data_IF_725159339580
#
_entry.id   IF_725159339580
#
_cell.length_a   1.000
_cell.length_b   1.000
_cell.length_c   1.000
_cell.angle_alpha   90.00
_cell.angle_beta   90.00
_cell.angle_gamma   90.00
#
_symmetry.space_group_name_H-M   'P 1'
#
loop_
_entity.id
_entity.type
_entity.pdbx_description
1 polymer ?
#
# COMPACT_ATOMS: atom_id res chain seq x y z
N UNK A 1 47.83 -30.90 54.39
CA UNK A 1 47.71 -32.55 54.51
C UNK A 1 46.69 -32.70 52.91
N UNK A 2 48.09 -33.12 52.58
CA UNK A 2 47.73 -33.93 50.87
C UNK A 2 47.14 -35.22 50.59
N UNK A 3 46.48 -35.43 49.81
CA UNK A 3 46.49 -37.01 49.10
C UNK A 3 46.24 -36.83 48.06
N UNK A 4 47.30 -37.24 46.89
CA UNK A 4 46.92 -37.81 45.91
C UNK A 4 46.54 -38.86 45.59
N UNK A 5 45.94 -39.83 44.54
CA UNK A 5 45.89 -40.90 44.24
C UNK A 5 46.97 -41.17 42.85
N UNK A 6 47.66 -42.23 43.18
CA UNK A 6 48.36 -42.55 42.45
C UNK A 6 47.72 -43.11 40.54
N UNK A 7 48.75 -43.09 39.71
CA UNK A 7 48.46 -43.37 38.05
C UNK A 7 48.76 -44.93 37.81
N UNK A 8 47.77 -46.01 38.00
CA UNK A 8 48.07 -47.11 37.70
C UNK A 8 48.25 -47.47 36.51
N UNK A 9 49.98 -47.21 35.81
CA UNK A 9 49.75 -47.59 34.07
C UNK A 9 49.69 -49.54 34.02
N UNK A 10 49.04 -49.76 32.94
CA UNK A 10 49.07 -50.71 32.68
C UNK A 10 49.47 -50.69 31.20
N UNK A 11 50.14 -51.74 30.46
CA UNK A 11 51.27 -51.45 29.52
C UNK A 11 49.86 -51.47 28.27
N UNK A 12 50.34 -51.10 27.15
CA UNK A 12 49.60 -50.73 25.67
C UNK A 12 50.04 -52.04 24.56
N UNK A 13 49.14 -53.19 24.44
CA UNK A 13 49.93 -53.99 23.66
C UNK A 13 50.18 -53.56 22.21
N UNK A 14 50.91 -53.46 21.55
CA UNK A 14 50.94 -52.91 20.17
C UNK A 14 50.60 -54.34 19.40
N UNK A 15 49.60 -54.40 18.45
CA UNK A 15 48.97 -55.31 17.84
C UNK A 15 50.04 -54.89 16.58
N UNK A 16 50.39 -55.93 16.25
CA UNK A 16 51.33 -56.02 14.53
C UNK A 16 50.01 -55.44 13.53
N UNK A 17 50.59 -54.52 12.35
CA UNK A 17 49.56 -54.29 11.70
C UNK A 17 49.75 -55.75 10.82
N UNK A 18 47.78 -55.87 10.16
CA UNK A 18 47.30 -56.90 9.41
C UNK A 18 48.23 -56.45 8.19
N UNK A 19 48.15 -57.70 7.15
CA UNK A 19 48.63 -57.35 5.59
C UNK A 19 47.51 -56.72 4.63
N UNK A 20 48.34 -55.38 4.41
CA UNK A 20 47.20 -54.62 3.38
C UNK A 20 47.19 -55.42 1.93
N UNK A 21 45.44 -56.11 1.60
CA UNK A 21 44.95 -56.77 0.33
C UNK A 21 45.47 -55.93 -0.34
N UNK A 22 46.19 -55.88 -1.19
CA UNK A 22 46.20 -55.71 -2.09
C UNK A 22 45.38 -56.08 -3.60
N UNK A 23 44.33 -55.89 -3.80
CA UNK A 23 43.65 -56.78 -4.67
C UNK A 23 44.20 -56.71 -5.94
N UNK A 24 44.23 -58.27 -6.66
CA UNK A 24 44.87 -57.73 -7.71
C UNK A 24 43.60 -57.89 -9.05
N UNK A 25 43.85 -56.74 -9.70
CA UNK A 25 42.89 -56.33 -10.67
C UNK A 25 43.36 -57.28 -11.78
N UNK A 26 42.46 -57.78 -11.85
CA UNK A 26 42.02 -58.87 -13.03
C UNK A 26 41.41 -58.40 -14.23
N UNK A 27 42.16 -58.19 -15.16
CA UNK A 27 42.20 -57.07 -16.53
C UNK A 27 40.99 -57.66 -17.32
N UNK A 28 40.17 -59.03 -16.80
CA UNK A 28 39.31 -59.46 -17.38
C UNK A 28 37.85 -59.38 -17.51
N UNK A 29 37.33 -58.44 -16.11
CA UNK A 29 36.23 -58.78 -15.24
C UNK A 29 35.22 -57.12 -15.87
N UNK A 30 36.39 -55.85 -17.10
CA UNK A 30 35.48 -55.26 -17.06
C UNK A 30 34.35 -55.89 -18.06
N UNK A 31 33.33 -56.35 -18.05
CA UNK A 31 32.21 -56.35 -19.09
C UNK A 31 31.44 -55.07 -18.50
N UNK A 32 31.69 -54.06 -19.75
CA UNK A 32 31.09 -52.86 -20.16
C UNK A 32 29.84 -53.30 -20.36
N UNK A 33 29.12 -53.05 -19.11
CA UNK A 33 27.62 -53.19 -19.04
C UNK A 33 27.57 -51.55 -19.22
N UNK A 34 28.10 -50.88 -20.07
CA UNK A 34 27.50 -49.37 -20.65
C UNK A 34 26.38 -49.36 -21.16
N UNK A 35 25.56 -48.20 -21.12
CA UNK A 35 24.05 -47.74 -22.16
C UNK A 35 25.14 -47.65 -23.06
N UNK A 36 24.85 -47.71 -24.27
CA UNK A 36 25.62 -46.47 -25.58
C UNK A 36 25.75 -45.14 -24.95
N UNK A 37 26.99 -44.59 -25.05
CA UNK A 37 27.23 -43.65 -24.58
C UNK A 37 26.09 -42.36 -25.95
N UNK A 38 25.56 -41.55 -24.67
CA UNK A 38 24.44 -41.36 -25.51
C UNK A 38 25.51 -40.00 -26.53
N UNK A 39 24.46 -39.93 -27.81
CA UNK A 39 25.18 -39.15 -29.08
C UNK A 39 25.36 -37.58 -28.59
N UNK A 40 26.34 -36.94 -29.09
CA UNK A 40 26.29 -35.38 -28.65
C UNK A 40 25.04 -35.13 -29.22
N UNK A 41 24.06 -35.41 -30.26
CA UNK A 41 22.85 -35.00 -30.24
C UNK A 41 21.49 -35.52 -29.72
N UNK A 42 21.76 -36.57 -29.07
CA UNK A 42 20.83 -37.09 -27.56
C UNK A 42 21.02 -35.96 -26.21
N UNK A 43 22.30 -35.68 -26.36
CA UNK A 43 22.88 -34.88 -25.08
C UNK A 43 22.11 -33.44 -25.35
N UNK A 44 22.20 -33.08 -26.37
CA UNK A 44 21.77 -31.43 -26.62
C UNK A 44 20.39 -31.64 -26.75
N UNK A 45 19.33 -32.67 -26.95
CA UNK A 45 18.07 -32.64 -27.00
C UNK A 45 17.75 -32.89 -25.33
N UNK A 46 17.88 -33.33 -24.85
CA UNK A 46 17.61 -33.59 -23.50
C UNK A 46 18.16 -32.84 -22.69
N UNK A 47 19.34 -31.14 -23.26
CA UNK A 47 19.67 -30.63 -22.17
C UNK A 47 18.48 -29.67 -22.62
N UNK A 48 17.96 -29.39 -23.87
CA UNK A 48 17.12 -28.41 -24.75
C UNK A 48 15.69 -28.68 -23.30
N UNK A 49 15.49 -29.97 -23.56
CA UNK A 49 14.15 -30.25 -22.88
C UNK A 49 14.47 -30.24 -21.60
N UNK A 50 15.78 -30.10 -21.13
CA UNK A 50 15.50 -30.14 -19.50
C UNK A 50 15.49 -28.38 -18.56
N UNK A 51 15.97 -27.31 -20.01
CA UNK A 51 16.06 -26.01 -19.86
C UNK A 51 14.55 -25.89 -19.97
N UNK A 52 13.72 -26.55 -20.96
CA UNK A 52 11.92 -25.95 -21.28
C UNK A 52 11.42 -26.51 -19.91
N UNK A 53 11.96 -27.57 -19.17
CA UNK A 53 11.31 -28.11 -18.11
C UNK A 53 11.52 -27.45 -16.85
N UNK A 54 12.63 -26.59 -17.07
CA UNK A 54 13.39 -25.84 -15.59
C UNK A 54 12.12 -23.84 -15.83
N UNK A 55 12.69 -23.37 -17.03
CA UNK A 55 12.07 -22.64 -17.73
C UNK A 55 10.53 -23.16 -17.16
N UNK A 56 9.59 -23.82 -17.63
CA UNK A 56 8.60 -24.37 -17.21
C UNK A 56 8.30 -24.17 -15.72
N UNK A 57 9.54 -24.47 -14.83
CA UNK A 57 9.00 -24.54 -13.85
C UNK A 57 8.83 -23.36 -12.97
N UNK A 58 10.00 -22.38 -13.46
CA UNK A 58 10.43 -21.36 -12.89
C UNK A 58 9.58 -20.16 -13.61
N UNK A 59 8.79 -20.44 -14.79
CA UNK A 59 7.64 -19.71 -14.72
C UNK A 59 6.34 -19.90 -13.71
N UNK A 60 5.83 -21.49 -13.30
CA UNK A 60 5.12 -21.15 -12.46
C UNK A 60 5.37 -20.84 -11.27
N UNK A 61 6.26 -20.80 -10.84
CA UNK A 61 7.33 -20.02 -9.61
C UNK A 61 7.51 -18.50 -9.47
N UNK A 62 6.73 -17.82 -10.43
CA UNK A 62 6.89 -16.29 -10.93
C UNK A 62 5.44 -16.29 -9.86
N UNK A 63 5.41 -14.90 -9.50
CA UNK A 63 4.41 -14.37 -8.69
C UNK A 63 3.26 -13.76 -9.53
N UNK A 64 3.46 -13.63 -10.91
CA UNK A 64 2.97 -12.65 -11.92
C UNK A 64 1.78 -14.14 -12.44
N UNK A 65 2.60 -15.25 -12.74
CA UNK A 65 1.97 -16.31 -13.32
C UNK A 65 0.97 -16.89 -12.26
N UNK A 66 1.64 -16.94 -10.62
CA UNK A 66 0.63 -17.44 -9.96
C UNK A 66 -0.42 -16.60 -9.41
N UNK A 67 -0.86 -15.08 -9.63
CA UNK A 67 -1.73 -14.31 -9.34
C UNK A 67 -2.71 -14.34 -10.79
N UNK A 68 -1.91 -14.92 -12.02
CA UNK A 68 -2.95 -15.04 -13.13
C UNK A 68 -3.70 -16.03 -13.40
N UNK A 69 -3.37 -16.85 -12.07
CA UNK A 69 -4.35 -18.31 -12.31
C UNK A 69 -5.21 -17.79 -11.00
N UNK A 70 -5.29 -17.09 -9.84
CA UNK A 70 -6.04 -16.39 -9.01
C UNK A 70 -7.49 -16.40 -9.23
N UNK A 71 -8.58 -16.91 -8.27
CA UNK A 71 -9.76 -15.78 -9.07
C UNK A 71 -9.20 -14.04 -8.94
N UNK A 72 -9.90 -13.40 -8.98
CA UNK A 72 -10.12 -11.80 -8.89
C UNK A 72 -10.39 -11.75 -7.41
N UNK A 73 -11.62 -12.14 -7.18
CA UNK A 73 -11.47 -12.41 -5.04
C UNK A 73 -10.50 -12.05 -4.15
N UNK A 74 -9.09 -13.50 -5.04
CA UNK A 74 -7.88 -13.71 -4.34
C UNK A 74 -7.21 -11.96 -4.86
N UNK A 75 -7.03 -11.70 -5.89
CA UNK A 75 -6.15 -10.46 -6.65
C UNK A 75 -7.30 -9.06 -5.22
N UNK A 76 -8.49 -9.47 -5.57
CA UNK A 76 -8.91 -8.04 -4.50
C UNK A 76 -8.24 -7.72 -3.31
N UNK A 77 -8.25 -9.42 -2.27
CA UNK A 77 -8.02 -9.60 -1.11
C UNK A 77 -6.63 -9.20 -0.97
N UNK A 78 -5.22 -9.36 -2.09
CA UNK A 78 -3.76 -8.92 -1.77
C UNK A 78 -3.81 -7.86 -2.17
N UNK A 79 -4.15 -7.04 -3.07
CA UNK A 79 -4.17 -5.82 -3.88
C UNK A 79 -5.07 -4.57 -3.63
N UNK A 80 -6.05 -5.48 -3.36
CA UNK A 80 -6.95 -4.06 -3.59
C UNK A 80 -7.61 -3.49 -5.16
N UNK A 81 -6.44 -4.12 -5.94
CA UNK A 81 -7.37 -3.92 -7.65
C UNK A 81 -8.46 -4.86 -7.63
N UNK A 82 -9.15 -4.00 -8.14
CA UNK A 82 -10.82 -5.54 -8.75
C UNK A 82 -10.15 -7.05 -9.71
N UNK A 83 -9.18 -6.71 -10.30
CA UNK A 83 -8.69 -8.06 -11.50
C UNK A 83 -7.47 -8.13 -11.49
N UNK A 84 -6.98 -9.00 -12.03
CA UNK A 84 -5.68 -9.11 -12.56
C UNK A 84 -5.00 -8.28 -13.51
N UNK A 85 -5.95 -8.51 -14.36
CA UNK A 85 -5.78 -7.39 -15.87
C UNK A 85 -5.77 -5.80 -15.39
N UNK A 86 -6.19 -5.23 -14.36
CA UNK A 86 -6.62 -3.96 -14.01
C UNK A 86 -5.13 -3.53 -13.33
N UNK A 87 -4.95 -4.53 -11.92
CA UNK A 87 -3.43 -5.00 -12.05
C UNK A 87 -2.61 -4.35 -12.86
N UNK A 88 -2.28 -5.18 -13.74
CA UNK A 88 -1.30 -5.33 -14.64
C UNK A 88 -1.12 -4.18 -15.85
N UNK A 89 -2.92 -3.93 -15.82
CA UNK A 89 -2.51 -2.38 -16.70
C UNK A 89 -2.06 -1.65 -15.78
N UNK A 90 -2.44 -1.25 -14.73
CA UNK A 90 -1.98 -0.22 -14.11
C UNK A 90 -0.13 0.05 -13.26
N UNK A 91 0.14 -1.55 -13.65
CA UNK A 91 1.95 -2.21 -13.36
C UNK A 91 2.35 -1.76 -14.77
N UNK A 92 1.82 -1.73 -16.13
CA UNK A 92 2.67 -1.51 -17.06
C UNK A 92 2.68 -0.31 -17.44
N UNK A 93 1.42 0.92 -16.85
CA UNK A 93 2.13 2.19 -17.08
C UNK A 93 2.80 2.68 -16.18
N UNK A 94 3.29 2.29 -14.90
CA UNK A 94 4.28 2.74 -14.58
C UNK A 94 5.46 2.30 -14.53
N UNK A 95 5.64 0.70 -15.00
CA UNK A 95 6.77 0.10 -15.42
C UNK A 95 8.24 0.91 -16.02
N UNK A 96 7.66 1.71 -16.89
CA UNK A 96 8.72 2.81 -17.41
C UNK A 96 9.18 3.23 -16.50
N UNK A 97 8.62 4.44 -16.31
CA UNK A 97 9.31 5.25 -15.14
C UNK A 97 9.80 4.54 -13.62
N UNK A 98 9.29 3.56 -13.47
CA UNK A 98 9.44 2.64 -12.22
C UNK A 98 10.97 2.07 -12.19
N UNK A 99 11.33 1.51 -13.96
CA UNK A 99 12.87 1.41 -14.21
C UNK A 99 13.71 2.50 -13.61
N UNK A 100 13.61 3.10 -13.47
CA UNK A 100 14.30 4.84 -13.23
C UNK A 100 14.40 4.82 -12.21
N UNK A 101 13.68 4.21 -11.20
CA UNK A 101 13.60 4.90 -9.87
C UNK A 101 14.86 4.54 -8.98
N UNK A 102 14.76 6.00 -8.09
CA UNK A 102 15.84 5.83 -7.43
C UNK A 102 15.68 5.64 -5.66
N UNK A 103 16.84 5.40 -5.18
CA UNK A 103 16.34 4.96 -3.14
C UNK A 103 16.09 5.94 -2.89
N UNK A 104 15.01 6.33 -2.20
CA UNK A 104 14.61 7.22 -1.93
C UNK A 104 15.33 7.70 -0.53
N UNK A 105 15.64 7.03 0.14
CA UNK A 105 17.10 7.15 1.35
C UNK A 105 18.57 8.05 0.71
N UNK A 106 18.70 7.89 -0.57
CA UNK A 106 19.99 8.19 -0.87
C UNK A 106 19.26 9.41 -1.65
N UNK A 107 18.22 10.00 -2.39
CA UNK A 107 17.65 11.06 -2.76
C UNK A 107 17.78 11.91 -1.29
N UNK A 108 17.00 11.21 -0.25
CA UNK A 108 17.20 12.21 0.94
C UNK A 108 18.49 12.34 1.10
N UNK A 109 19.47 11.87 1.40
CA UNK A 109 20.89 12.15 2.03
C UNK A 109 21.44 13.30 0.65
N UNK A 110 21.42 12.86 -0.27
CA UNK A 110 21.72 14.27 -1.19
C UNK A 110 21.28 15.85 -1.10
N UNK A 111 19.40 15.71 -1.16
CA UNK A 111 19.26 16.69 -0.36
C UNK A 111 19.57 17.47 0.51
N UNK A 112 19.53 16.58 1.53
CA UNK A 112 20.42 17.13 2.80
C UNK A 112 21.71 17.73 3.11
N UNK A 113 22.64 17.28 1.75
CA UNK A 113 23.84 17.90 1.32
C UNK A 113 24.02 18.89 0.64
N UNK A 114 22.13 19.44 0.02
CA UNK A 114 22.70 20.17 -1.29
C UNK A 114 23.21 19.61 -2.49
N UNK A 115 23.76 18.24 -2.75
CA UNK A 115 23.84 18.14 -3.62
C UNK A 115 23.20 17.83 -4.68
N UNK A 116 22.77 18.99 -5.63
CA UNK A 116 21.32 18.84 -6.71
C UNK A 116 21.72 17.72 -7.89
N UNK A 117 22.90 16.88 -8.04
CA UNK A 117 23.86 16.31 -8.96
C UNK A 117 23.51 15.15 -8.72
N UNK A 118 22.47 14.24 -9.92
CA UNK A 118 21.80 12.81 -9.36
C UNK A 118 23.09 12.07 -10.27
N UNK A 119 24.27 12.35 -10.78
CA UNK A 119 25.15 11.61 -11.28
C UNK A 119 25.99 10.56 -10.31
N UNK A 120 25.91 9.45 -10.53
CA UNK A 120 26.45 8.89 -9.05
C UNK A 120 25.11 8.21 -8.56
N UNK A 121 24.10 7.88 -8.25
CA UNK A 121 22.93 7.75 -7.62
C UNK A 121 22.88 6.02 -8.33
N UNK A 122 22.90 5.01 -7.31
CA UNK A 122 22.45 3.80 -7.76
C UNK A 122 20.90 3.79 -8.06
N UNK A 123 20.37 3.14 -9.09
CA UNK A 123 19.22 3.02 -9.58
C UNK A 123 18.49 2.22 -8.02
N UNK A 124 17.64 2.17 -8.06
CA UNK A 124 17.30 2.03 -6.21
C UNK A 124 17.37 0.34 -6.22
N UNK A 125 16.77 0.38 -7.19
CA UNK A 125 16.53 -1.69 -7.65
C UNK A 125 17.96 -2.71 -8.03
N UNK A 126 19.43 -1.26 -8.41
CA UNK A 126 20.04 -2.72 -9.18
C UNK A 126 20.31 -3.23 -8.02
N UNK A 127 20.41 -4.09 -8.12
CA UNK A 127 20.82 -5.81 -7.81
C UNK A 127 19.73 -5.99 -6.56
N UNK A 128 18.53 -5.61 -6.66
CA UNK A 128 17.17 -6.56 -6.42
C UNK A 128 17.20 -7.90 -6.60
N UNK A 129 16.88 -9.05 -6.18
CA UNK A 129 16.77 -10.28 -6.65
C UNK A 129 14.96 -10.25 -7.42
N UNK A 130 14.26 -9.17 -7.02
CA UNK A 130 12.64 -9.11 -7.40
C UNK A 130 12.89 -8.50 -8.41
N UNK A 131 11.64 -8.95 -9.38
CA UNK A 131 11.31 -8.27 -10.36
C UNK A 131 10.29 -6.97 -10.07
N UNK A 132 10.29 -6.23 -10.69
CA UNK A 132 9.14 -4.63 -10.31
C UNK A 132 8.15 -5.40 -10.11
N UNK A 133 7.85 -6.17 -10.96
CA UNK A 133 5.94 -6.38 -10.80
C UNK A 133 6.02 -7.42 -9.33
N UNK A 134 7.11 -7.80 -8.58
CA UNK A 134 6.89 -8.12 -7.88
C UNK A 134 7.12 -7.42 -6.51
N UNK A 135 8.50 -7.36 -6.83
CA UNK A 135 8.04 -5.60 -5.56
C UNK A 135 6.67 -4.61 -5.70
N UNK A 136 6.24 -4.44 -6.99
CA UNK A 136 5.00 -3.81 -6.53
C UNK A 136 3.74 -4.56 -6.27
N UNK A 137 4.02 -5.89 -5.76
CA UNK A 137 2.98 -6.77 -5.46
C UNK A 137 3.41 -6.92 -3.78
N UNK A 138 4.60 -7.06 -3.85
CA UNK A 138 4.91 -6.69 -2.05
C UNK A 138 4.09 -5.44 -1.31
N UNK A 139 4.55 -4.42 -2.06
CA UNK A 139 4.10 -3.16 -1.97
C UNK A 139 2.58 -3.10 -1.37
N UNK A 140 2.07 -3.45 -2.43
CA UNK A 140 0.94 -3.91 -2.16
C UNK A 140 0.29 -4.72 -1.40
N UNK A 141 0.52 -5.85 -1.11
CA UNK A 141 0.18 -6.92 0.06
C UNK A 141 0.03 -6.33 1.36
N UNK A 142 1.70 -5.42 1.48
CA UNK A 142 1.88 -4.96 2.41
C UNK A 142 0.97 -3.95 3.05
N UNK A 143 0.29 -3.05 2.35
CA UNK A 143 -0.47 -2.04 1.82
C UNK A 143 -1.61 -2.85 2.50
N UNK A 144 -2.71 -3.30 1.50
CA UNK A 144 -3.68 -4.13 1.74
C UNK A 144 -4.07 -4.92 2.95
N UNK A 145 -3.00 -5.76 3.11
CA UNK A 145 -3.04 -7.32 3.99
C UNK A 145 -2.51 -6.42 5.52
N UNK A 146 -1.82 -5.69 5.34
CA UNK A 146 -1.09 -5.06 6.66
C UNK A 146 0.46 -6.02 6.75
N UNK A 147 0.59 -7.00 5.81
CA UNK A 147 1.22 -8.01 6.08
C UNK A 147 3.17 -7.64 6.98
N UNK A 148 3.13 -8.20 8.10
CA UNK A 148 5.05 -8.09 8.85
C UNK A 148 5.62 -7.81 7.63
N UNK A 149 6.96 -7.16 7.75
CA UNK A 149 7.91 -7.05 7.24
C UNK A 149 9.00 -8.65 7.32
N UNK A 150 8.91 -9.62 8.27
CA UNK A 150 9.54 -10.53 8.49
C UNK A 150 8.93 -11.61 7.49
N UNK A 151 7.42 -11.71 7.83
CA UNK A 151 6.77 -12.72 6.68
C UNK A 151 6.96 -12.13 5.31
N UNK A 152 6.73 -10.84 5.05
CA UNK A 152 7.27 -10.75 3.47
C UNK A 152 8.51 -10.96 3.17
N UNK A 153 9.44 -10.68 4.27
CA UNK A 153 11.03 -10.92 3.59
C UNK A 153 11.00 -12.19 3.37
N UNK A 154 10.63 -13.59 4.36
CA UNK A 154 10.25 -14.97 4.29
C UNK A 154 9.16 -15.37 2.85
N UNK A 155 8.50 -14.54 2.47
CA UNK A 155 7.92 -15.09 1.69
C UNK A 155 8.70 -14.59 0.27
N UNK A 156 9.36 -13.38 -0.45
CA UNK A 156 10.18 -13.56 -1.38
C UNK A 156 11.33 -13.41 -0.97
N UNK A 157 12.08 -14.34 -0.17
CA UNK A 157 13.08 -14.43 0.30
C UNK A 157 14.44 -13.89 0.21
N UNK A 158 13.92 -12.92 0.74
CA UNK A 158 15.05 -11.16 1.35
C UNK A 158 15.09 -10.88 2.22
N UNK A 159 16.18 -9.89 3.14
CA UNK A 159 16.14 -8.99 4.54
C UNK A 159 14.67 -8.42 4.50
N UNK A 160 14.36 -7.82 5.69
CA UNK A 160 13.45 -7.02 6.34
C UNK A 160 13.82 -5.82 5.82
N UNK A 161 15.36 -5.45 5.94
CA UNK A 161 15.27 -4.03 5.54
C UNK A 161 15.40 -4.16 3.86
N UNK A 162 15.44 -4.65 3.29
CA UNK A 162 15.13 -4.95 1.62
C UNK A 162 13.47 -4.40 1.39
N UNK A 163 13.23 -5.28 2.29
CA UNK A 163 11.22 -5.26 2.50
C UNK A 163 10.80 -3.45 2.66
N UNK A 164 11.71 -3.00 3.65
CA UNK A 164 11.52 -1.50 4.36
C UNK A 164 11.50 -0.61 3.10
N UNK A 165 13.34 -0.72 2.67
CA UNK A 165 13.66 0.14 0.91
C UNK A 165 13.08 0.06 0.02
N UNK A 166 12.29 -1.22 -0.28
CA UNK A 166 11.39 -1.14 -1.74
C UNK A 166 9.71 -0.73 -0.87
N UNK A 167 9.58 -0.96 0.04
CA UNK A 167 8.28 -0.47 0.59
C UNK A 167 8.45 0.83 0.32
N UNK A 168 9.30 1.80 1.23
CA UNK A 168 9.39 3.33 1.05
C UNK A 168 9.74 3.90 -0.67
N UNK A 169 10.35 3.26 -1.01
CA UNK A 169 10.74 3.77 -2.47
C UNK A 169 9.53 3.63 -3.59
N UNK A 170 8.47 2.09 -3.46
CA UNK A 170 7.59 2.67 -3.72
C UNK A 170 6.37 3.34 -3.82
N UNK A 171 5.90 3.71 -2.30
CA UNK A 171 5.41 4.51 -1.52
C UNK A 171 5.39 5.83 -2.77
N UNK A 172 6.94 6.42 -2.21
CA UNK A 172 7.22 7.65 -2.61
C UNK A 172 6.58 8.00 -3.88
N UNK A 173 7.31 6.66 -5.09
CA UNK A 173 7.46 6.44 -6.33
C UNK A 173 5.35 6.85 -7.03
N UNK A 174 5.02 5.85 -6.12
CA UNK A 174 3.51 5.85 -6.65
C UNK A 174 3.02 7.17 -6.13
N UNK A 175 3.17 7.57 -4.77
CA UNK A 175 2.91 9.26 -4.46
C UNK A 175 3.00 10.05 -5.78
N UNK A 176 4.28 10.47 -6.34
CA UNK A 176 4.61 11.64 -7.24
C UNK A 176 3.40 10.72 -8.55
N UNK A 177 3.56 9.60 -8.93
CA UNK A 177 3.02 9.17 -9.90
C UNK A 177 1.66 9.59 -10.36
N UNK A 178 1.14 8.70 -9.12
CA UNK A 178 -0.93 8.83 -9.24
C UNK A 178 -0.84 10.42 -8.71
N UNK A 179 -0.36 11.22 -7.55
CA UNK A 179 -0.47 12.10 -7.34
C UNK A 179 -0.24 13.55 -8.21
N UNK A 180 0.25 12.96 -9.06
CA UNK A 180 0.57 13.92 -10.58
C UNK A 180 -0.69 13.61 -11.15
N UNK A 181 -1.48 13.12 -11.49
CA UNK A 181 -2.97 13.07 -11.69
C UNK A 181 -3.73 13.77 -11.61
N UNK A 182 -4.33 14.79 -12.22
CA UNK A 182 -5.53 15.25 -12.04
C UNK A 182 -6.77 15.05 -11.66
N UNK A 183 -7.33 14.73 -10.23
CA UNK A 183 -8.35 13.78 -9.95
C UNK A 183 -9.89 14.96 -9.70
N UNK A 184 -9.75 15.91 -9.86
CA UNK A 184 -10.53 16.79 -9.48
C UNK A 184 -10.82 17.26 -10.77
N UNK A 185 -12.16 16.45 -11.07
CA UNK A 185 -12.79 16.86 -12.46
C UNK A 185 -13.49 18.07 -12.63
N UNK A 186 -14.01 18.31 -13.72
CA UNK A 186 -14.93 19.50 -13.92
C UNK A 186 -16.24 19.03 -13.58
N UNK A 187 -16.70 20.47 -13.48
CA UNK A 187 -18.17 20.58 -13.04
C UNK A 187 -19.25 19.84 -14.18
N UNK A 188 -19.00 19.82 -15.36
CA UNK A 188 -19.78 18.82 -16.42
C UNK A 188 -19.44 17.41 -16.47
N UNK A 189 -17.91 17.19 -15.72
CA UNK A 189 -17.90 16.04 -16.04
C UNK A 189 -18.64 15.03 -15.35
N UNK A 190 -18.83 15.92 -14.02
CA UNK A 190 -19.65 15.43 -12.40
C UNK A 190 -21.08 15.36 -12.79
N UNK A 191 -21.68 16.29 -13.40
CA UNK A 191 -23.06 16.63 -13.32
C UNK A 191 -23.56 15.26 -14.45
N UNK A 192 -22.52 14.87 -15.89
CA UNK A 192 -22.93 14.03 -16.65
C UNK A 192 -22.77 12.81 -15.95
N UNK A 193 -22.01 12.41 -15.00
CA UNK A 193 -21.86 10.98 -14.01
C UNK A 193 -23.11 11.19 -13.17
N UNK A 194 -23.45 12.04 -12.85
CA UNK A 194 -24.00 12.35 -11.20
C UNK A 194 -25.26 11.11 -11.37
N UNK A 195 -25.46 10.33 -10.17
CA UNK A 195 -26.45 9.54 -10.09
C UNK A 195 -27.65 10.68 -10.13
N UNK A 196 -29.33 9.54 -10.76
CA UNK A 196 -30.57 10.14 -10.67
C UNK A 196 -30.39 11.19 -9.37
N UNK A 197 -30.73 10.00 -7.91
CA UNK A 197 -30.86 10.30 -6.92
C UNK A 197 -30.06 12.09 -6.20
N UNK A 198 -28.87 12.60 -6.81
CA UNK A 198 -28.51 13.71 -7.17
C UNK A 198 -29.01 14.52 -7.62
N UNK A 199 -28.95 14.38 -8.85
CA UNK A 199 -29.41 14.90 -9.99
C UNK A 199 -31.16 16.04 -9.46
N UNK A 200 -31.74 14.88 -8.87
CA UNK A 200 -33.21 15.51 -8.45
C UNK A 200 -33.02 16.82 -7.34
N UNK A 201 -32.01 16.43 -6.12
CA UNK A 201 -31.97 16.76 -5.18
C UNK A 201 -31.33 18.11 -4.96
N UNK A 202 -30.40 17.72 -5.49
CA UNK A 202 -28.49 18.39 -4.54
C UNK A 202 -28.24 18.60 -6.79
N UNK A 203 -28.43 19.24 -7.45
CA UNK A 203 -27.93 19.09 -8.91
C UNK A 203 -26.10 19.75 -8.85
N UNK A 204 -26.12 20.82 -8.00
CA UNK A 204 -25.01 21.70 -8.12
C UNK A 204 -23.66 20.88 -7.01
N UNK A 205 -23.96 19.52 -6.49
CA UNK A 205 -23.22 18.80 -5.21
C UNK A 205 -22.09 18.73 -6.46
N UNK A 206 -20.91 19.40 -6.00
CA UNK A 206 -19.73 19.37 -6.16
C UNK A 206 -19.12 18.18 -5.74
N UNK A 207 -19.49 17.66 -4.62
CA UNK A 207 -18.61 16.50 -3.80
C UNK A 207 -19.33 16.23 -2.88
N UNK A 208 -18.82 15.37 -1.40
CA UNK A 208 -19.27 15.09 -0.51
C UNK A 208 -18.24 14.81 0.52
N UNK A 209 -17.78 15.83 1.36
CA UNK A 209 -16.41 15.72 2.36
C UNK A 209 -16.81 15.08 3.41
N UNK A 210 -16.01 13.90 3.97
CA UNK A 210 -15.75 13.40 5.54
C UNK A 210 -14.18 13.44 6.01
N UNK A 211 -14.10 13.46 7.22
CA UNK A 211 -13.02 13.19 7.80
C UNK A 211 -12.48 11.90 8.36
N UNK A 212 -11.64 11.62 8.14
CA UNK A 212 -10.82 10.35 8.91
C UNK A 212 -9.83 10.32 9.74
N UNK A 213 -9.76 9.44 10.62
CA UNK A 213 -8.11 9.33 11.40
C UNK A 213 -7.44 7.94 11.45
N UNK A 214 -6.51 8.17 11.65
CA UNK A 214 -5.76 7.64 11.79
C UNK A 214 -4.54 7.33 13.19
N UNK A 215 -4.58 6.23 13.59
CA UNK A 215 -3.87 5.39 15.00
C UNK A 215 -2.10 5.77 14.58
N UNK A 216 -2.14 6.32 15.74
CA UNK A 216 -0.31 6.96 15.68
C UNK A 216 0.16 6.45 17.23
N UNK A 217 1.76 6.12 17.33
CA UNK A 217 2.17 6.03 18.33
C UNK A 217 1.87 7.46 19.21
N UNK A 218 1.81 7.47 20.59
CA UNK A 218 1.76 8.31 21.38
C UNK A 218 3.93 9.13 21.17
N UNK A 219 3.35 10.45 20.56
CA UNK A 219 5.21 11.03 21.01
C UNK A 219 5.30 11.36 22.91
N UNK A 220 6.80 11.19 22.88
CA UNK A 220 6.96 11.44 23.90
C UNK A 220 7.03 12.87 24.73
N UNK A 221 7.05 14.11 23.49
CA UNK A 221 6.74 15.38 24.11
C UNK A 221 5.39 15.66 24.80
N UNK A 222 4.93 16.22 25.75
CA UNK A 222 3.56 16.43 26.34
C UNK A 222 3.07 17.44 25.23
N UNK A 223 3.48 18.39 24.50
CA UNK A 223 2.80 19.32 23.69
C UNK A 223 2.75 18.30 22.44
N UNK A 224 3.09 17.78 21.52
CA UNK A 224 2.73 16.96 20.55
C UNK A 224 1.75 16.33 21.12
N UNK A 225 1.95 15.65 21.92
CA UNK A 225 0.75 14.64 22.23
C UNK A 225 -0.11 15.17 22.69
N UNK A 226 -0.38 15.84 23.17
CA UNK A 226 -1.77 17.09 23.26
C UNK A 226 -2.52 17.55 21.82
N UNK A 227 -1.64 17.68 21.30
CA UNK A 227 -2.07 17.77 19.73
C UNK A 227 -2.29 17.41 18.72
N UNK A 228 -1.58 16.04 18.93
CA UNK A 228 -2.36 15.21 18.54
C UNK A 228 -3.14 13.81 18.95
N UNK A 229 -4.11 14.30 20.09
CA UNK A 229 -4.62 13.91 20.62
C UNK A 229 -6.08 14.02 20.15
N UNK A 230 -6.57 13.22 19.56
CA UNK A 230 -8.05 12.86 19.22
C UNK A 230 -9.16 12.90 20.81
N UNK A 231 -9.88 13.91 21.04
CA UNK A 231 -10.92 13.15 22.08
C UNK A 231 -11.55 12.63 21.89
N UNK A 232 -12.33 12.37 20.49
CA UNK A 232 -13.03 11.51 19.57
C UNK A 232 -13.12 10.22 20.14
N UNK A 233 -11.48 10.21 19.82
CA UNK A 233 -11.24 8.92 18.69
C UNK A 233 -10.62 8.08 20.64
N UNK A 234 -10.37 9.11 21.63
CA UNK A 234 -9.45 8.54 22.71
C UNK A 234 -8.08 8.15 22.72
N UNK A 235 -7.54 8.55 21.67
CA UNK A 235 -6.18 7.98 21.08
C UNK A 235 -5.65 8.97 20.37
N UNK A 236 -4.46 8.75 20.01
CA UNK A 236 -3.18 9.93 19.40
C UNK A 236 -3.56 9.87 17.91
N UNK A 237 -3.54 10.72 17.37
CA UNK A 237 -3.90 10.27 16.01
C UNK A 237 -3.39 11.16 14.59
N UNK A 238 -3.19 10.98 13.75
CA UNK A 238 -3.71 12.24 12.37
C UNK A 238 -4.73 12.13 11.56
N UNK A 239 -5.34 13.08 11.54
CA UNK A 239 -6.70 13.50 10.51
C UNK A 239 -6.70 14.24 9.19
N UNK A 240 -7.56 13.45 8.06
CA UNK A 240 -7.03 13.92 7.10
C UNK A 240 -8.62 13.98 6.31
N UNK A 241 -8.91 14.82 5.11
CA UNK A 241 -10.06 14.32 5.09
C UNK A 241 -10.18 13.63 3.49
N UNK A 242 -11.06 13.75 3.29
CA UNK A 242 -11.86 12.81 1.80
C UNK A 242 -13.08 13.76 1.31
N UNK A 243 -12.98 13.89 -0.32
CA UNK A 243 -14.22 14.02 -0.75
C UNK A 243 -14.09 13.16 -2.11
N UNK A 244 -15.39 13.07 -1.76
CA UNK A 244 -15.73 12.08 -2.91
C UNK A 244 -16.81 12.60 -4.37
N UNK A 245 -16.83 12.32 -5.49
CA UNK A 245 -17.84 12.77 -6.39
C UNK A 245 -18.93 12.35 -6.07
N UNK A 246 -20.25 13.02 -6.37
CA UNK A 246 -21.48 12.00 -6.20
C UNK A 246 -21.70 10.44 -6.83
N UNK A 247 -20.86 10.28 -7.58
CA UNK A 247 -20.46 8.86 -8.15
C UNK A 247 -20.00 8.45 -7.45
N UNK A 248 -19.22 8.66 -6.80
CA UNK A 248 -18.27 8.16 -5.35
C UNK A 248 -17.09 7.56 -5.61
N UNK A 249 -16.33 8.52 -6.24
CA UNK A 249 -14.82 8.32 -7.02
C UNK A 249 -14.12 9.50 -5.76
N UNK A 250 -13.11 9.38 -5.47
CA UNK A 250 -12.54 10.19 -4.13
C UNK A 250 -11.92 11.49 -5.34
N UNK A 251 -12.18 12.53 -5.18
CA UNK A 251 -11.72 13.58 -6.27
C UNK A 251 -10.71 14.58 -5.31
N UNK A 252 -10.68 14.33 -3.89
CA UNK A 252 -9.58 15.06 -3.20
C UNK A 252 -9.18 14.02 -1.73
N UNK A 253 -8.11 15.00 -1.54
CA UNK A 253 -7.52 13.86 -0.28
C UNK A 253 -6.48 15.51 -0.12
N UNK A 254 -6.49 15.29 1.85
CA UNK A 254 -6.15 15.90 2.16
C UNK A 254 -4.52 15.90 2.30
N UNK A 255 -3.61 16.25 2.93
CA UNK A 255 -2.78 16.44 3.89
C UNK A 255 -3.02 15.95 4.97
N UNK A 256 -2.28 14.48 5.83
CA UNK A 256 -2.30 14.30 7.50
C UNK A 256 -2.22 15.26 8.23
N UNK A 257 -2.68 16.08 9.08
CA UNK A 257 -2.81 17.43 10.19
C UNK A 257 -2.56 16.00 11.49
N UNK A 258 -2.59 17.18 12.14
CA UNK A 258 -2.56 16.52 14.20
C UNK A 258 -4.17 15.83 14.54
N UNK A 259 -4.15 14.86 15.39
CA UNK A 259 -5.61 14.72 15.63
C UNK A 259 -6.90 15.90 15.92
N UNK A 260 -6.08 16.55 16.87
CA UNK A 260 -6.63 17.88 17.57
C UNK A 260 -7.41 19.06 16.80
N UNK A 261 -7.04 18.62 15.34
CA UNK A 261 -7.37 19.82 14.53
C UNK A 261 -8.94 19.60 13.89
N UNK A 262 -9.42 20.60 14.29
CA UNK A 262 -11.00 20.74 14.07
C UNK A 262 -11.43 20.72 12.70
N UNK A 263 -12.47 20.51 12.17
CA UNK A 263 -12.65 20.21 10.58
C UNK A 263 -13.14 21.57 9.76
N UNK A 264 -13.16 22.37 10.62
CA UNK A 264 -13.11 23.54 10.07
C UNK A 264 -11.73 23.97 9.42
N UNK A 265 -10.45 24.32 10.20
CA UNK A 265 -9.79 24.29 10.19
C UNK A 265 -8.32 23.17 9.37
N UNK A 266 -9.53 21.96 9.30
CA UNK A 266 -8.79 21.06 8.27
C UNK A 266 -8.87 21.05 6.84
N UNK A 267 -10.56 21.90 6.86
CA UNK A 267 -10.99 22.01 5.37
C UNK A 267 -10.30 23.23 4.89
N UNK A 268 -9.93 24.67 5.73
CA UNK A 268 -8.91 25.61 5.26
C UNK A 268 -7.93 25.18 4.70
N UNK A 269 -6.94 24.32 5.66
CA UNK A 269 -5.54 23.47 5.14
C UNK A 269 -5.71 22.70 3.98
N UNK A 270 -6.56 21.94 3.86
CA UNK A 270 -6.30 20.74 2.88
C UNK A 270 -6.20 21.07 1.45
N UNK A 271 -6.53 21.98 0.68
CA UNK A 271 -6.33 22.59 -0.32
C UNK A 271 -7.22 22.32 -0.93
N UNK A 272 -8.57 22.37 -0.48
CA UNK A 272 -10.31 22.04 -1.22
C UNK A 272 -10.59 23.46 -1.82
N UNK A 273 -10.64 24.69 -0.76
CA UNK A 273 -11.27 25.78 -1.28
C UNK A 273 -10.25 26.37 -2.60
N UNK A 274 -9.75 26.39 -2.99
CA UNK A 274 -9.01 27.12 -4.29
C UNK A 274 -9.95 26.27 -5.50
N UNK A 275 -10.26 24.84 -5.37
CA UNK A 275 -10.86 23.85 -6.38
C UNK A 275 -12.07 24.13 -6.67
N UNK A 276 -12.89 24.95 -5.74
CA UNK A 276 -14.33 25.59 -6.01
C UNK A 276 -14.04 26.56 -6.48
N UNK A 277 -15.87 26.32 -7.01
CA UNK A 277 -16.35 27.57 -8.32
C UNK A 277 -17.55 27.80 -7.63
N UNK A 278 -17.54 29.08 -8.59
CA UNK A 278 -18.69 29.77 -7.39
C UNK A 278 -19.93 29.25 -7.86
N UNK A 279 -21.30 28.90 -7.46
CA UNK A 279 -22.23 28.07 -7.38
C UNK A 279 -22.14 26.28 -6.91
N UNK A 280 -20.67 25.84 -6.47
CA UNK A 280 -20.47 24.81 -6.17
C UNK A 280 -21.12 24.47 -4.55
N UNK A 281 -21.68 23.06 -4.72
CA UNK A 281 -22.11 22.56 -3.26
C UNK A 281 -21.41 21.65 -2.47
N UNK A 282 -20.98 21.89 -1.31
CA UNK A 282 -20.30 20.78 -0.25
C UNK A 282 -21.63 20.01 0.28
N UNK A 283 -21.41 18.76 0.14
CA UNK A 283 -22.18 17.92 1.09
C UNK A 283 -21.53 17.69 2.52
N UNK A 284 -21.76 18.03 3.66
CA UNK A 284 -21.34 17.42 5.03
C UNK A 284 -21.79 17.01 5.70
N UNK A 285 -21.15 16.90 7.31
CA UNK A 285 -21.86 16.26 8.50
C UNK A 285 -22.12 17.65 9.10
N UNK A 286 -22.94 17.24 10.45
CA UNK A 286 -22.83 18.67 10.90
C UNK A 286 -21.54 18.93 12.01
N UNK A 287 -20.55 18.05 11.75
CA UNK A 287 -19.20 18.76 12.48
C UNK A 287 -18.70 19.75 11.36
N UNK A 288 -19.01 19.55 10.07
CA UNK A 288 -18.36 20.79 9.48
C UNK A 288 -18.79 22.37 9.31
N UNK A 289 -18.86 22.82 10.31
CA UNK A 289 -19.59 24.13 10.06
C UNK A 289 -18.77 24.89 9.36
N UNK A 290 -18.55 24.88 8.23
CA UNK A 290 -17.94 25.37 6.82
C UNK A 290 -18.38 26.64 6.08
N UNK A 291 -19.56 27.16 6.46
CA UNK A 291 -20.55 28.03 5.68
C UNK A 291 -19.36 29.41 5.26
N UNK A 292 -18.91 29.29 6.51
CA UNK A 292 -18.06 30.90 6.38
C UNK A 292 -16.92 31.26 5.83
N UNK A 293 -16.71 29.67 5.44
CA UNK A 293 -14.96 29.53 4.48
C UNK A 293 -15.56 29.68 3.29
N UNK A 294 -16.88 28.89 2.73
CA UNK A 294 -17.42 28.47 1.50
C UNK A 294 -18.34 30.48 0.84
N UNK A 295 -18.90 31.22 1.82
CA UNK A 295 -19.50 32.04 1.41
C UNK A 295 -18.93 33.05 0.62
N UNK A 296 -17.32 33.61 0.77
CA UNK A 296 -16.54 34.30 -0.02
C UNK A 296 -16.26 34.08 -1.48
N UNK A 297 -16.43 32.25 -1.82
CA UNK A 297 -16.63 31.71 -2.83
C UNK A 297 -17.05 31.75 -3.92
N UNK A 298 -18.31 32.17 -3.26
CA UNK A 298 -19.81 32.03 -3.67
C UNK A 298 -20.43 30.69 -3.73
N UNK A 299 -20.00 29.74 -2.78
CA UNK A 299 -20.30 28.04 -2.61
C UNK A 299 -21.02 27.95 -1.36
N UNK A 300 -21.38 26.82 -1.47
CA UNK A 300 -22.44 26.55 0.06
C UNK A 300 -22.31 24.93 0.30
N UNK A 301 -22.27 25.00 1.63
CA UNK A 301 -22.33 23.94 2.52
C UNK A 301 -23.87 23.09 2.26
N UNK A 302 -24.32 21.76 2.24
CA UNK A 302 -25.26 20.79 1.91
C UNK A 302 -25.47 20.30 3.57
N UNK A 303 -25.99 20.42 4.74
CA UNK A 303 -25.60 19.65 6.31
C UNK A 303 -27.10 19.63 6.58
N UNK A 304 -27.23 18.07 7.53
CA UNK A 304 -28.32 18.28 7.98
C UNK A 304 -28.68 18.99 9.07
N UNK A 305 -30.15 19.96 9.37
CA UNK A 305 -30.31 20.55 10.12
C UNK A 305 -29.69 20.96 11.95
N UNK A 306 -29.94 22.07 12.05
CA UNK A 306 -29.40 22.16 13.52
C UNK A 306 -30.45 22.28 14.34
N UNK A 307 -30.51 21.62 15.27
CA UNK A 307 -32.16 21.46 16.32
C UNK A 307 -31.65 23.57 16.97
N UNK A 308 -30.76 24.43 16.83
CA UNK A 308 -30.81 25.24 17.55
C UNK A 308 -31.58 25.74 18.84
N UNK A 309 -32.26 26.85 18.26
CA UNK A 309 -32.72 27.09 19.63
C UNK A 309 -35.06 26.39 20.04
N UNK A 310 -34.84 25.90 19.08
CA UNK A 310 -36.31 24.59 18.98
C UNK A 310 -35.89 23.44 19.68
N UNK A 311 -37.01 22.90 20.57
CA UNK A 311 -37.28 21.64 20.97
C UNK A 311 -37.18 20.52 20.18
N UNK A 312 -38.11 20.75 19.38
CA UNK A 312 -37.70 19.55 17.97
C UNK A 312 -38.16 20.06 16.91
N UNK A 313 -37.56 19.32 15.90
CA UNK A 313 -37.04 19.29 14.56
C UNK A 313 -39.02 19.57 13.79
N UNK A 314 -38.80 19.97 13.03
CA UNK A 314 -40.51 19.93 11.70
C UNK A 314 -40.26 18.72 11.25
N UNK A 315 -41.30 18.17 10.71
CA UNK A 315 -41.16 16.84 9.77
C UNK A 315 -40.84 17.40 8.28
N UNK A 316 -40.48 18.30 8.08
CA UNK A 316 -39.70 19.09 7.06
C UNK A 316 -38.18 18.45 7.14
N UNK A 317 -37.94 19.17 8.40
CA UNK A 317 -36.29 19.22 8.29
C UNK A 317 -36.21 17.83 8.84
N UNK A 318 -36.64 16.50 9.52
CA UNK A 318 -36.84 15.53 10.07
C UNK A 318 -36.33 14.65 8.61
N UNK A 319 -37.13 15.07 7.40
CA UNK A 319 -37.34 14.43 6.07
C UNK A 319 -36.18 15.00 5.60
N UNK A 320 -35.62 16.22 5.30
CA UNK A 320 -34.58 16.96 4.57
C UNK A 320 -33.17 16.18 5.17
N UNK A 321 -32.88 16.20 6.68
CA UNK A 321 -31.44 16.18 7.01
C UNK A 321 -31.97 14.02 6.89
N UNK A 322 -32.80 13.32 6.76
CA UNK A 322 -32.59 11.85 6.29
C UNK A 322 -32.56 11.77 4.87
N UNK A 323 -32.55 12.52 4.00
CA UNK A 323 -32.70 12.45 2.64
C UNK A 323 -31.07 13.22 2.65
N UNK A 324 -30.20 14.12 2.86
CA UNK A 324 -28.76 14.03 3.33
C UNK A 324 -27.52 13.07 4.14
N UNK A 325 -28.61 12.62 4.87
CA UNK A 325 -28.20 11.46 5.51
C UNK A 325 -27.69 10.13 4.81
N UNK A 326 -28.65 9.94 3.87
CA UNK A 326 -28.77 8.65 2.58
C UNK A 326 -27.58 9.20 2.00
N UNK A 327 -27.65 10.03 1.23
CA UNK A 327 -26.24 10.50 0.01
C UNK A 327 -25.08 10.89 0.96
N UNK A 328 -24.98 11.01 1.81
CA UNK A 328 -23.32 11.19 2.68
C UNK A 328 -23.16 9.82 2.89
N UNK A 329 -23.67 8.67 3.32
CA UNK A 329 -23.43 7.44 3.42
C UNK A 329 -22.12 6.83 2.57
N UNK A 330 -22.53 7.55 0.92
CA UNK A 330 -21.27 6.78 0.22
C UNK A 330 -19.78 7.87 0.51
N UNK A 331 -19.79 8.68 1.17
CA UNK A 331 -18.12 9.34 1.68
C UNK A 331 -17.94 8.55 2.91
N UNK A 332 -18.78 7.76 3.69
CA UNK A 332 -18.34 7.07 4.46
C UNK A 332 -17.89 5.18 4.20
N UNK A 333 -18.71 5.14 2.97
CA UNK A 333 -18.53 3.72 2.15
C UNK A 333 -16.80 4.16 1.97
N UNK A 334 -16.56 4.77 1.00
CA UNK A 334 -15.36 5.58 0.57
C UNK A 334 -13.69 5.37 1.35
N UNK A 335 -14.49 6.27 2.60
CA UNK A 335 -13.46 6.00 3.54
C UNK A 335 -13.47 4.91 4.01
N UNK A 336 -14.43 3.62 4.00
CA UNK A 336 -14.74 2.22 4.53
C UNK A 336 -13.51 1.84 3.73
N UNK A 337 -13.44 1.65 2.39
CA UNK A 337 -12.97 1.12 1.30
C UNK A 337 -11.52 1.53 1.24
N UNK A 338 -11.10 2.55 1.70
CA UNK A 338 -9.67 2.91 2.40
C UNK A 338 -8.87 2.44 3.69
N UNK A 339 -10.35 2.35 4.50
CA UNK A 339 -9.66 1.51 5.65
C UNK A 339 -9.55 0.11 5.69
N UNK A 340 -10.10 -0.69 4.18
CA UNK A 340 -9.87 -2.06 4.09
C UNK A 340 -8.76 -2.08 3.83
N UNK A 341 -7.58 -1.25 3.92
CA UNK A 341 -5.87 -1.11 3.35
C UNK A 341 -5.49 -1.85 5.05
N UNK A 342 -5.29 -2.47 5.57
CA UNK A 342 -5.20 -3.06 6.98
C UNK A 342 -3.76 -2.63 7.37
N UNK A 343 -2.75 -2.04 6.38
CA UNK A 343 -1.99 -1.46 7.29
C UNK A 343 -2.38 -0.34 8.00
N UNK A 344 -3.46 0.56 7.81
CA UNK A 344 -4.08 1.31 9.06
C UNK A 344 -4.94 0.54 10.46
N UNK A 345 -4.64 -0.74 10.24
CA UNK A 345 -5.77 -1.09 11.71
C UNK A 345 -4.75 -1.15 12.93
N UNK A 346 -3.76 -1.11 12.56
CA UNK A 346 -2.59 -1.01 14.17
C UNK A 346 -1.90 0.76 13.89
N UNK A 347 -1.42 0.87 15.19
CA UNK A 347 -0.52 1.82 15.67
C UNK A 347 0.52 2.21 15.01
N UNK A 348 0.65 3.67 14.06
CA UNK A 348 1.26 3.39 13.18
C UNK A 348 2.64 4.46 13.79
N UNK A 349 3.67 3.59 14.14
CA UNK A 349 5.10 4.26 14.79
C UNK A 349 5.40 5.25 14.50
N UNK A 350 5.70 5.94 14.97
CA UNK A 350 6.52 7.65 14.64
C UNK A 350 7.59 7.72 13.74
N UNK A 351 8.74 6.24 13.72
CA UNK A 351 9.55 6.02 12.71
C UNK A 351 8.70 6.04 11.57
N UNK A 352 7.26 6.26 10.98
CA UNK A 352 6.86 6.21 9.97
C UNK A 352 6.34 7.39 9.49
N UNK A 353 6.50 8.55 10.15
CA UNK A 353 5.46 10.09 10.32
C UNK A 353 6.32 10.34 9.02
N UNK A 354 7.42 10.67 8.72
CA UNK A 354 7.77 11.07 7.31
C UNK A 354 7.33 10.71 5.86
N UNK A 355 6.50 9.44 6.25
CA UNK A 355 6.09 8.61 5.27
C UNK A 355 4.79 8.09 4.92
N UNK A 356 3.50 8.56 6.31
CA UNK A 356 2.55 8.32 6.68
C UNK A 356 1.83 9.18 5.77
N UNK A 357 1.78 10.15 5.08
CA UNK A 357 0.73 11.28 4.49
C UNK A 357 1.44 10.56 2.98
N UNK A 358 1.99 9.94 2.49
CA UNK A 358 2.36 9.33 0.85
C UNK A 358 1.39 8.21 1.16
N UNK A 359 1.75 7.03 2.52
CA UNK A 359 1.13 6.07 2.33
C UNK A 359 -0.41 5.90 2.61
N UNK A 360 -1.10 7.44 3.00
CA UNK A 360 -2.18 7.85 3.34
C UNK A 360 -2.86 8.04 1.71
N UNK A 361 -2.03 9.19 1.33
CA UNK A 361 -2.22 9.28 -0.22
C UNK A 361 -2.86 8.19 -1.54
N UNK A 362 -1.42 7.09 -1.14
CA UNK A 362 -1.93 6.15 -2.39
C UNK A 362 -2.78 5.33 -2.15
N UNK A 363 -3.37 4.86 -0.48
CA UNK A 363 -4.28 4.22 -0.61
C UNK A 363 -5.79 4.61 -0.87
N UNK A 364 -6.22 5.74 -0.54
CA UNK A 364 -6.39 6.33 -1.18
C UNK A 364 -7.14 6.24 -2.90
N UNK A 365 -5.95 6.97 -3.66
CA UNK A 365 -5.65 6.90 -5.13
C UNK A 365 -6.23 5.17 -5.40
N UNK A 366 -5.51 4.22 -4.89
CA UNK A 366 -5.62 3.11 -5.12
C UNK A 366 -6.45 2.81 -4.74
N UNK A 367 -7.70 3.15 -4.14
CA UNK A 367 -8.84 2.49 -3.74
C UNK A 367 -9.77 3.09 -5.17
N UNK A 368 -9.90 4.26 -6.19
CA UNK A 368 -10.54 4.29 -7.05
C UNK A 368 -10.62 3.16 -8.13
N UNK A 369 -9.42 2.67 -8.33
CA UNK A 369 -9.37 1.15 -9.07
C UNK A 369 -10.48 -0.01 -9.08
N UNK A 370 -11.31 0.53 -7.48
CA UNK A 370 -12.44 -0.98 -7.02
C UNK A 370 -13.57 -0.35 -7.48
N UNK A 371 -13.39 0.42 -8.56
CA UNK A 371 -14.85 0.46 -9.28
C UNK A 371 -15.98 1.37 -8.76
N UNK A 372 -16.89 1.84 -9.03
CA UNK A 372 -18.01 2.77 -8.49
C UNK A 372 -18.53 2.30 -7.06
N UNK A 373 -19.04 3.42 -6.70
CA UNK A 373 -19.99 2.64 -5.41
C UNK A 373 -21.07 2.94 -5.15
N UNK A 374 -21.91 2.92 -6.48
CA UNK A 374 -23.03 3.07 -6.88
C UNK A 374 -23.30 2.06 -8.11
N UNK A 375 -24.13 0.91 -8.00
CA UNK A 375 -24.92 0.21 -9.07
C UNK A 375 -26.10 0.80 -9.23
N UNK A 376 -26.32 1.41 -10.15
CA UNK A 376 -27.48 1.39 -10.86
C UNK A 376 -28.32 0.38 -11.38
#
# INVERSE_FOLDING_TARGET
MEVQPELSTSPVVVDSPEPIYTPTLNCHDYIFSGEPAKTTEEQLEAAHQRIEELEAALNKQTIYKQLQMKPNSSIRFYTGFPSFDVLVATFRALSPTAQNMYSWSQMQRLRNKGIGNVEGLRKAMKGCKLSLFDQFYLVLQKLRVGTLNQVLADTFNISQTTVSRIFISWINFLYFMLGSICIWPSREKIQKNMPTCFKSMYPECRGIIDASEIKVQAPSSLVLNSEMYSAYKSHTTYKGNVVISPSGEIIHISSLFEGSISDKELVRQSGLLPLLQPGDQIMADKGFVIQDLLSPLGCSVVMPSFLSSKQQFSKGELQDSKKIHNLRVHVERAIRRVKEFHFFDRVIPLTMAGSINQIWTVSCLITNFQGPLFYE
#
